data_IF_678436782350
#
_entry.id   IF_678436782350
#
_cell.length_a   1.000
_cell.length_b   1.000
_cell.length_c   1.000
_cell.angle_alpha   90.00
_cell.angle_beta   90.00
_cell.angle_gamma   90.00
#
_symmetry.space_group_name_H-M   'P 1'
#
loop_
_entity.id
_entity.type
_entity.pdbx_description
1 polymer ?
#
# COMPACT_ATOMS: atom_id res chain seq x y z
N UNK A 1 -5.06 4.37 -6.96
CA UNK A 1 -4.91 3.50 -7.69
C UNK A 1 -3.39 4.20 -9.05
N UNK A 2 -2.30 4.96 -8.34
CA UNK A 2 -1.14 5.75 -9.41
C UNK A 2 -0.70 5.02 -10.42
N UNK A 3 0.19 3.94 -9.95
CA UNK A 3 1.11 3.42 -10.65
C UNK A 3 0.68 3.00 -12.39
N UNK A 4 -0.59 3.26 -12.61
CA UNK A 4 -1.35 2.73 -13.81
C UNK A 4 -1.13 3.92 -14.80
N UNK A 5 -0.91 5.24 -14.78
CA UNK A 5 -0.29 5.85 -15.47
C UNK A 5 0.98 5.79 -16.23
N UNK A 6 2.17 5.47 -15.12
CA UNK A 6 3.81 5.41 -15.75
C UNK A 6 3.96 4.15 -16.34
N UNK A 7 2.87 2.90 -15.64
CA UNK A 7 2.88 1.97 -16.35
C UNK A 7 2.44 1.93 -18.27
N UNK A 8 1.18 2.55 -18.34
CA UNK A 8 0.85 3.09 -19.33
C UNK A 8 2.12 3.66 -20.65
N UNK A 9 2.83 4.45 -20.06
CA UNK A 9 3.22 5.20 -20.64
C UNK A 9 4.72 4.38 -21.07
N UNK A 10 5.11 3.98 -20.19
CA UNK A 10 6.64 2.65 -20.60
C UNK A 10 5.91 1.92 -21.64
N UNK A 11 4.65 0.53 -21.22
CA UNK A 11 4.22 0.08 -22.10
C UNK A 11 3.90 0.39 -23.65
N UNK A 12 3.69 1.91 -23.97
CA UNK A 12 3.07 2.54 -24.84
C UNK A 12 4.64 3.00 -25.78
N UNK A 13 5.82 3.12 -25.13
CA UNK A 13 7.15 3.50 -25.49
C UNK A 13 7.09 5.12 -25.61
N UNK A 14 6.11 6.00 -24.49
CA UNK A 14 6.62 7.46 -24.65
C UNK A 14 7.49 7.67 -23.48
N UNK A 15 7.46 9.12 -24.01
CA UNK A 15 9.25 9.61 -23.01
C UNK A 15 8.34 9.48 -21.40
N UNK A 16 8.95 9.04 -20.38
CA UNK A 16 8.90 8.85 -19.47
C UNK A 16 8.43 10.55 -18.40
N UNK A 17 7.54 10.84 -17.36
CA UNK A 17 6.92 11.57 -16.81
C UNK A 17 7.49 11.48 -15.38
N UNK A 18 8.13 13.07 -15.43
CA UNK A 18 8.58 13.29 -14.03
C UNK A 18 7.17 13.29 -13.13
N UNK A 19 7.94 13.58 -11.77
CA UNK A 19 6.99 14.47 -10.76
C UNK A 19 5.89 13.19 -10.33
N UNK A 20 5.67 12.01 -11.02
CA UNK A 20 4.42 10.95 -10.39
C UNK A 20 4.69 10.31 -9.27
N UNK A 21 3.82 10.48 -8.27
CA UNK A 21 3.62 9.12 -7.19
C UNK A 21 4.09 8.14 -7.41
N UNK A 22 3.19 7.41 -8.56
CA UNK A 22 3.62 6.08 -8.77
C UNK A 22 4.40 5.93 -9.78
N UNK A 23 4.52 4.73 -9.63
CA UNK A 23 6.20 3.81 -10.23
C UNK A 23 5.17 2.82 -11.32
N UNK A 24 6.25 2.87 -12.57
CA UNK A 24 5.51 1.63 -13.58
C UNK A 24 5.83 0.53 -13.06
N UNK A 25 4.86 -0.80 -13.50
CA UNK A 25 4.76 -1.91 -13.00
C UNK A 25 5.33 -3.25 -13.97
N UNK A 26 5.69 -2.41 -14.68
CA UNK A 26 6.33 -3.14 -16.46
C UNK A 26 7.59 -3.91 -15.54
N UNK A 27 8.32 -3.64 -14.92
CA UNK A 27 9.31 -4.82 -14.21
C UNK A 27 8.28 -6.02 -13.56
N UNK A 28 7.62 -6.13 -12.66
CA UNK A 28 6.62 -6.84 -11.91
C UNK A 28 5.87 -7.35 -13.16
N UNK A 29 5.63 -7.26 -14.57
CA UNK A 29 4.81 -7.48 -15.31
C UNK A 29 5.80 -8.43 -16.11
N UNK A 30 6.75 -8.24 -16.22
CA UNK A 30 8.15 -9.09 -16.84
C UNK A 30 8.73 -10.21 -15.93
N UNK A 31 8.60 -9.88 -14.66
CA UNK A 31 9.22 -11.08 -13.45
C UNK A 31 8.62 -10.63 -12.01
N UNK A 32 7.28 -11.75 -12.15
CA UNK A 32 6.31 -11.48 -10.81
C UNK A 32 6.97 -11.91 -9.43
N UNK A 33 7.78 -12.52 -9.85
CA UNK A 33 8.39 -12.62 -7.93
C UNK A 33 10.07 -11.83 -7.93
N UNK A 34 9.76 -10.09 -8.36
CA UNK A 34 10.91 -9.39 -8.09
C UNK A 34 10.63 -8.98 -6.62
N UNK A 35 11.38 -8.32 -5.93
CA UNK A 35 11.05 -7.68 -4.43
C UNK A 35 10.41 -6.19 -4.49
N UNK A 36 9.58 -6.12 -4.14
CA UNK A 36 8.94 -5.30 -4.00
C UNK A 36 8.64 -4.21 -3.08
N UNK A 37 9.82 -3.37 -2.56
CA UNK A 37 9.79 -3.50 -1.33
C UNK A 37 8.61 -1.85 -0.48
N UNK A 38 8.31 -1.86 -1.38
CA UNK A 38 7.06 -0.53 -1.32
C UNK A 38 5.68 -1.28 -0.87
N UNK A 39 4.98 -0.35 0.26
CA UNK A 39 3.87 -1.39 0.55
C UNK A 39 3.05 0.13 -0.40
N UNK A 40 1.75 -0.54 -0.12
CA UNK A 40 0.07 0.23 -0.79
C UNK A 40 0.06 1.08 0.32
N UNK A 41 -0.10 2.48 -0.16
CA UNK A 41 -0.67 3.69 0.45
C UNK A 41 -1.77 3.72 0.09
N UNK A 42 -2.89 3.70 0.71
CA UNK A 42 -4.36 4.22 0.33
C UNK A 42 -5.05 4.97 1.19
N UNK A 43 -5.55 6.24 0.57
CA UNK A 43 -6.51 7.39 1.36
C UNK A 43 -8.06 7.41 1.09
N UNK A 44 -8.60 7.55 1.71
CA UNK A 44 -9.92 7.59 1.91
C UNK A 44 -10.60 9.35 2.30
N UNK A 45 -10.97 10.25 2.10
CA UNK A 45 -11.76 11.07 2.36
C UNK A 45 -9.92 12.13 3.11
N UNK A 46 -10.66 13.12 4.04
CA UNK A 46 -9.25 13.60 5.12
C UNK A 46 -8.86 12.72 5.95
N UNK A 47 -7.66 12.66 6.39
CA UNK A 47 -7.33 11.92 7.34
C UNK A 47 -7.04 10.54 7.58
N UNK A 48 -8.01 9.82 6.64
CA UNK A 48 -7.82 8.16 6.33
C UNK A 48 -6.80 7.63 5.96
N UNK A 49 -6.11 7.20 5.97
CA UNK A 49 -5.04 6.54 5.19
C UNK A 49 -4.79 4.74 5.87
N UNK A 50 -4.55 4.19 5.15
CA UNK A 50 -3.54 2.92 5.34
C UNK A 50 -2.55 2.53 4.56
N UNK A 51 -1.53 1.89 5.42
CA UNK A 51 -0.25 1.10 4.93
C UNK A 51 -0.62 -0.26 4.56
N UNK A 52 -0.32 -0.56 3.36
CA UNK A 52 -0.41 -2.68 3.43
C UNK A 52 0.82 -2.48 2.74
N UNK A 53 1.84 -3.90 3.87
CA UNK A 53 2.71 -4.33 3.22
C UNK A 53 2.35 -5.68 2.82
N UNK A 54 3.52 -6.96 2.73
CA UNK A 54 2.79 -7.87 1.99
C UNK A 54 2.62 -8.88 3.69
N UNK A 55 2.75 -8.31 4.67
CA UNK A 55 2.42 -9.17 5.81
C UNK A 55 1.88 -8.14 7.04
N UNK A 56 2.26 -6.87 6.90
CA UNK A 56 0.91 -5.85 7.85
C UNK A 56 0.31 -4.97 6.80
N UNK A 57 -0.72 -4.87 7.64
CA UNK A 57 -1.55 -3.84 7.51
C UNK A 57 -1.96 -2.77 8.55
N UNK A 58 -1.79 -1.32 8.73
CA UNK A 58 -1.82 -0.35 9.42
C UNK A 58 -3.14 0.53 8.88
N UNK A 59 -3.94 0.91 9.49
CA UNK A 59 -5.21 1.68 9.24
C UNK A 59 -5.31 2.98 10.31
N UNK A 60 -5.11 4.18 10.12
CA UNK A 60 -5.09 5.36 10.80
C UNK A 60 -6.56 5.79 10.21
N UNK A 61 -7.73 6.39 11.21
CA UNK A 61 -8.78 7.10 11.25
C UNK A 61 -8.87 9.10 11.25
N UNK A 62 -9.45 9.45 10.90
CA UNK A 62 -9.25 10.75 10.75
C UNK A 62 -9.71 11.19 12.08
N UNK A 63 -10.43 10.43 13.05
CA UNK A 63 -10.78 10.61 14.52
C UNK A 63 -9.23 10.25 15.62
N UNK A 64 -8.48 9.80 15.19
CA UNK A 64 -7.40 9.04 15.55
C UNK A 64 -7.20 7.48 16.21
N UNK A 65 -8.17 7.27 15.72
CA UNK A 65 -8.52 5.87 15.81
C UNK A 65 -7.59 5.46 15.17
N UNK A 66 -7.11 3.82 15.42
CA UNK A 66 -5.65 2.95 14.86
C UNK A 66 -6.33 1.66 14.89
N UNK A 67 -6.27 0.97 13.66
CA UNK A 67 -5.90 -0.78 13.39
C UNK A 67 -5.21 -1.20 12.81
N UNK A 68 -4.16 -2.15 13.48
CA UNK A 68 -3.04 -2.96 12.57
C UNK A 68 -3.51 -4.22 13.02
N UNK A 69 -3.13 -4.74 11.69
CA UNK A 69 -3.23 -6.69 11.72
C UNK A 69 -2.15 -6.98 11.01
N UNK A 70 -1.78 -8.27 11.44
CA UNK A 70 -0.64 -9.21 10.87
C UNK A 70 -1.19 -10.68 10.12
N UNK A 71 -1.19 -10.23 8.74
CA UNK A 71 -1.61 -11.03 7.47
C UNK A 71 -1.42 -12.45 7.46
N UNK A 72 -0.06 -12.76 8.14
CA UNK A 72 0.12 -13.89 8.49
C UNK A 72 -0.33 -14.51 9.64
N UNK A 73 -0.65 -14.09 10.68
CA UNK A 73 -1.21 -14.72 11.67
C UNK A 73 -3.12 -14.68 11.36
N UNK A 74 -3.97 -13.49 11.40
CA UNK A 74 -4.69 -13.22 10.53
C UNK A 74 -5.47 -12.25 9.08
N UNK A 75 -5.12 -13.38 8.58
CA UNK A 75 -5.39 -12.93 6.93
C UNK A 75 -7.06 -12.84 6.48
N UNK A 76 -7.62 -12.55 7.62
CA UNK A 76 -9.10 -12.08 7.17
C UNK A 76 -9.31 -10.47 8.63
N UNK A 77 -8.26 -10.43 8.95
CA UNK A 77 -8.44 -9.06 9.91
C UNK A 77 -9.45 -8.90 11.09
N UNK A 78 -9.87 -9.97 11.86
CA UNK A 78 -10.19 -10.44 12.72
C UNK A 78 -9.65 -9.33 13.89
N UNK A 79 -8.18 -9.31 14.16
CA UNK A 79 -7.96 -8.77 15.73
C UNK A 79 -7.09 -7.85 15.46
N UNK A 80 -7.46 -6.60 15.42
CA UNK A 80 -6.89 -5.16 15.88
C UNK A 80 -6.03 -5.34 16.86
N UNK A 81 -4.41 -5.22 16.48
CA UNK A 81 -3.35 -5.21 17.78
C UNK A 81 -2.81 -3.60 18.06
N UNK A 82 -3.19 -2.75 17.47
CA UNK A 82 -3.14 -1.53 17.97
C UNK A 82 -4.07 -1.32 19.24
N UNK A 83 -5.28 -1.76 19.64
CA UNK A 83 -5.72 -1.73 20.53
C UNK A 83 -5.26 -2.45 21.91
N UNK A 84 -4.98 -3.79 21.75
CA UNK A 84 -3.56 -4.44 22.25
C UNK A 84 -2.85 -4.37 23.12
N UNK A 85 -2.04 -3.22 22.65
CA UNK A 85 -0.56 -2.69 22.95
C UNK A 85 -0.69 -1.09 23.23
N UNK A 86 -1.72 -1.10 23.69
CA UNK A 86 -2.29 0.32 24.44
C UNK A 86 -2.11 0.51 26.06
N UNK A 87 -1.87 -0.83 26.70
CA UNK A 87 -1.63 -1.29 28.09
C UNK A 87 0.04 -0.85 28.29
N UNK A 88 0.52 0.49 27.80
CA UNK A 88 1.65 1.09 28.19
C UNK A 88 1.86 2.12 29.02
#
# INVERSE_FOLDING_TARGET
>A
MLDLYPTLIELAGLEPREGLDGQSLVPLLEEPDLPWPRPVLSTYGYQNHSIRSERWRYIRYHDGTEELYDHDADPDEWTNLAVANTAR
#
